data_IF_323853128535
#
_entry.id   IF_323853128535
#
_cell.length_a   1.000
_cell.length_b   1.000
_cell.length_c   1.000
_cell.angle_alpha   90.00
_cell.angle_beta   90.00
_cell.angle_gamma   90.00
#
_symmetry.space_group_name_H-M   'P 1'
#
loop_
_entity.id
_entity.type
_entity.pdbx_description
1 polymer ?
#
# COMPACT_ATOMS: atom_id res chain seq x y z
N UNK A 1 7.17 -13.03 -11.37
CA UNK A 1 7.71 -12.97 -9.81
C UNK A 1 6.90 -11.80 -9.84
N UNK A 2 6.10 -11.29 -8.75
CA UNK A 2 5.85 -9.98 -8.83
C UNK A 2 6.77 -8.66 -8.69
N UNK A 3 6.08 -7.72 -9.53
CA UNK A 3 7.00 -6.45 -9.39
C UNK A 3 6.67 -5.16 -8.23
N UNK A 4 7.55 -4.35 -7.52
CA UNK A 4 6.94 -3.76 -6.89
C UNK A 4 8.28 -2.15 -7.52
N UNK A 5 6.67 -1.02 -6.93
CA UNK A 5 7.76 0.29 -7.64
C UNK A 5 7.41 1.36 -6.04
N UNK A 6 8.25 2.45 -5.94
CA UNK A 6 7.52 3.52 -5.55
C UNK A 6 8.77 4.62 -5.50
N UNK A 7 7.88 5.54 -5.36
CA UNK A 7 8.73 7.50 -5.22
C UNK A 7 7.99 8.03 -4.43
N UNK A 8 9.03 9.12 -3.89
CA UNK A 8 8.36 10.10 -3.28
C UNK A 8 9.21 11.45 -3.46
N UNK A 9 8.57 12.60 -3.93
CA UNK A 9 9.27 13.78 -4.11
C UNK A 9 9.60 14.36 -3.19
N UNK A 10 10.31 15.11 -2.89
CA UNK A 10 11.16 15.68 -2.11
C UNK A 10 10.92 17.56 -1.96
N UNK A 11 10.47 17.80 -3.20
CA UNK A 11 10.30 19.29 -3.24
C UNK A 11 8.39 18.82 -3.81
N UNK A 12 8.26 20.12 -3.69
CA UNK A 12 6.47 20.37 -4.24
C UNK A 12 6.24 20.76 -5.27
N UNK A 13 7.35 21.13 -6.47
CA UNK A 13 7.11 21.00 -8.36
C UNK A 13 7.55 19.11 -8.16
N UNK A 14 6.63 18.82 -9.51
CA UNK A 14 6.40 17.40 -9.47
C UNK A 14 6.60 17.38 -11.35
N UNK A 15 7.72 16.89 -11.52
CA UNK A 15 7.80 16.37 -13.39
C UNK A 15 6.63 16.05 -13.51
N UNK A 16 5.75 14.63 -12.56
CA UNK A 16 4.65 14.34 -13.08
C UNK A 16 3.87 14.02 -11.75
N UNK A 17 3.08 13.65 -12.34
CA UNK A 17 1.69 13.01 -11.36
C UNK A 17 1.98 12.06 -10.66
N UNK A 18 1.92 11.79 -9.29
CA UNK A 18 2.45 10.72 -8.39
C UNK A 18 1.71 9.54 -9.14
N UNK A 19 0.27 9.41 -9.43
CA UNK A 19 -0.34 8.36 -10.10
C UNK A 19 0.17 8.01 -11.32
N UNK A 20 0.44 9.06 -12.57
CA UNK A 20 1.16 9.10 -13.65
C UNK A 20 2.41 8.20 -13.43
N UNK A 21 3.01 8.64 -12.32
CA UNK A 21 4.36 8.28 -12.36
C UNK A 21 4.33 6.70 -12.10
N UNK A 22 3.35 6.16 -11.38
CA UNK A 22 3.61 4.86 -10.37
C UNK A 22 2.79 3.84 -12.16
N UNK A 23 2.24 4.29 -12.53
CA UNK A 23 1.51 3.52 -14.05
C UNK A 23 2.67 3.29 -15.01
N UNK A 24 3.46 4.57 -14.94
CA UNK A 24 4.41 4.24 -15.84
C UNK A 24 5.47 3.23 -14.97
N UNK A 25 5.68 3.40 -14.19
CA UNK A 25 7.04 1.99 -13.44
C UNK A 25 6.32 1.02 -13.13
N UNK A 26 4.69 0.95 -13.27
CA UNK A 26 4.41 -0.45 -13.04
C UNK A 26 4.12 -1.16 -14.47
N UNK A 27 3.80 -0.19 -15.91
CA UNK A 27 4.14 -0.96 -17.18
C UNK A 27 5.65 -1.44 -17.42
N UNK A 28 6.60 -0.71 -16.63
CA UNK A 28 7.75 -1.40 -16.96
C UNK A 28 8.08 -2.83 -16.50
N UNK A 29 6.95 -3.13 -15.36
CA UNK A 29 7.54 -4.24 -15.02
C UNK A 29 6.35 -5.06 -14.94
N UNK A 30 4.83 -4.63 -15.91
CA UNK A 30 3.95 -5.58 -15.88
C UNK A 30 4.82 -7.56 -16.49
N UNK A 31 5.53 -7.18 -16.99
CA UNK A 31 5.76 -8.79 -17.29
C UNK A 31 6.28 -9.72 -15.87
N UNK A 32 6.70 -9.12 -15.18
CA UNK A 32 6.49 -9.37 -13.74
C UNK A 32 5.35 -10.23 -12.83
N UNK A 33 4.12 -9.68 -13.25
CA UNK A 33 2.77 -10.08 -13.23
C UNK A 33 1.76 -9.50 -13.96
N UNK A 34 1.11 -10.25 -14.61
CA UNK A 34 0.03 -9.75 -15.22
C UNK A 34 -1.20 -9.63 -14.74
N UNK A 35 -1.11 -9.91 -13.45
CA UNK A 35 -2.87 -10.71 -12.81
C UNK A 35 -3.56 -9.42 -12.35
N UNK A 36 -3.10 -8.82 -11.84
CA UNK A 36 -3.21 -7.47 -11.02
C UNK A 36 -2.75 -6.58 -10.89
N UNK A 37 -3.18 -5.25 -10.37
CA UNK A 37 -2.07 -4.11 -9.81
C UNK A 37 -3.01 -2.96 -9.10
N UNK A 38 -1.80 -2.46 -8.24
CA UNK A 38 -2.54 -1.76 -7.33
C UNK A 38 -1.52 -0.44 -6.65
N UNK A 39 -2.15 0.42 -6.54
CA UNK A 39 -1.24 1.77 -6.21
C UNK A 39 -1.99 2.17 -4.43
N UNK A 40 -0.87 2.42 -4.03
CA UNK A 40 -1.00 3.08 -2.28
C UNK A 40 -0.56 4.46 -2.82
N UNK A 41 -1.55 5.44 -2.65
CA UNK A 41 -1.65 7.15 -2.66
C UNK A 41 -1.88 7.94 -1.70
N UNK A 42 -0.85 8.70 -1.57
CA UNK A 42 -0.45 9.48 -0.51
C UNK A 42 -0.87 11.21 -0.88
N UNK A 43 -1.61 11.76 -0.48
CA UNK A 43 -1.49 13.26 -0.14
C UNK A 43 -1.79 13.73 1.27
N UNK A 44 -1.54 14.61 1.66
CA UNK A 44 -2.02 15.29 2.96
C UNK A 44 -3.40 16.14 2.57
N UNK A 45 -3.81 15.36 3.90
CA UNK A 45 -5.25 16.39 4.29
C UNK A 45 -5.33 16.88 5.24
N UNK A 46 -4.71 18.12 5.46
CA UNK A 46 -5.22 18.69 6.66
C UNK A 46 -6.06 18.89 7.51
N UNK A 47 -7.09 18.34 7.46
CA UNK A 47 -8.97 18.70 7.60
C UNK A 47 -8.57 17.16 8.79
N UNK A 48 -8.11 16.16 9.11
CA UNK A 48 -7.86 15.07 9.54
C UNK A 48 -8.94 13.88 9.27
N UNK A 49 -9.19 14.56 8.36
CA UNK A 49 -10.68 13.23 7.62
C UNK A 49 -10.04 11.79 7.14
N UNK A 50 -10.78 10.80 8.12
CA UNK A 50 -10.47 9.37 7.67
C UNK A 50 -11.19 9.63 6.08
N UNK A 51 -10.58 8.79 5.05
CA UNK A 51 -10.43 8.18 4.03
C UNK A 51 -10.56 6.72 4.07
N UNK A 52 -11.85 6.48 3.49
CA UNK A 52 -12.02 4.50 3.33
C UNK A 52 -12.23 4.45 2.51
N UNK A 53 -11.76 3.16 2.20
CA UNK A 53 -11.86 2.39 0.92
C UNK A 53 -12.77 0.69 1.29
N UNK A 54 -13.61 0.18 0.23
CA UNK A 54 -14.38 -0.82 0.59
C UNK A 54 -14.65 -1.50 -0.65
N UNK A 55 -14.55 -2.88 -0.51
CA UNK A 55 -14.61 -3.91 -1.91
C UNK A 55 -15.97 -4.47 -1.58
N UNK A 56 -16.39 -3.85 -3.10
CA UNK A 56 -18.04 -4.37 -2.75
C UNK A 56 -18.65 -4.80 -3.87
N UNK A 57 -18.66 -6.14 -4.14
CA UNK A 57 -18.44 -7.41 -5.17
C UNK A 57 -20.19 -6.97 -5.49
N UNK A 58 -19.87 -6.33 -7.07
CA UNK A 58 -20.93 -6.07 -7.80
C UNK A 58 -22.09 -7.45 -8.10
N UNK A 59 -21.04 -8.50 -8.31
CA UNK A 59 -21.41 -9.73 -9.49
C UNK A 59 -22.31 -10.51 -8.81
N UNK A 60 -22.83 -10.64 -7.31
CA UNK A 60 -22.61 -11.21 -6.20
C UNK A 60 -23.51 -10.37 -5.43
N UNK A 61 -25.19 -11.17 -4.44
CA UNK A 61 -25.98 -10.70 -3.81
C UNK A 61 -24.83 -10.46 -2.47
N UNK A 62 -24.97 -9.57 -1.69
CA UNK A 62 -26.02 -8.28 -1.79
C UNK A 62 -25.47 -7.13 -2.98
N UNK A 63 -26.38 -6.42 -3.74
CA UNK A 63 -26.54 -5.77 -4.59
C UNK A 63 -25.32 -4.44 -4.13
N UNK A 64 -24.99 -3.87 -4.73
CA UNK A 64 -24.17 -2.64 -4.34
C UNK A 64 -24.79 -1.42 -3.65
N UNK A 65 -25.99 -1.36 -3.83
CA UNK A 65 -26.75 -0.54 -2.88
C UNK A 65 -26.75 -1.12 -2.01
N UNK A 66 -27.17 -2.38 -1.24
CA UNK A 66 -27.32 -2.66 -0.62
C UNK A 66 -26.27 -2.97 0.93
N UNK A 67 -24.94 -3.24 0.19
CA UNK A 67 -23.36 -3.08 0.65
C UNK A 67 -23.30 -1.86 0.86
N UNK A 68 -23.27 -0.97 -0.06
CA UNK A 68 -23.20 0.55 0.49
C UNK A 68 -23.75 0.33 1.79
N UNK A 69 -25.28 0.52 1.90
CA UNK A 69 -26.02 0.94 2.70
C UNK A 69 -25.84 0.32 4.14
N UNK A 70 -25.20 -0.87 4.07
CA UNK A 70 -24.81 -1.92 5.26
C UNK A 70 -23.74 -0.91 6.02
N UNK A 71 -22.38 -0.78 4.74
CA UNK A 71 -21.59 -0.21 5.45
C UNK A 71 -21.39 1.57 6.29
N UNK A 72 -22.76 1.84 5.52
CA UNK A 72 -23.14 3.39 6.09
C UNK A 72 -23.52 3.31 7.25
N UNK A 73 -24.65 2.13 7.56
CA UNK A 73 -25.53 1.97 8.74
C UNK A 73 -24.60 1.95 9.74
N UNK A 74 -23.04 0.97 9.18
CA UNK A 74 -21.95 0.86 10.69
C UNK A 74 -21.30 1.75 10.80
N UNK A 75 -20.86 2.48 9.76
CA UNK A 75 -20.47 3.35 9.85
C UNK A 75 -20.96 4.65 11.25
N UNK A 76 -21.92 5.07 11.01
CA UNK A 76 -23.01 5.45 12.04
C UNK A 76 -23.43 5.15 12.99
N UNK A 77 -23.32 3.96 13.35
CA UNK A 77 -23.57 2.59 14.37
C UNK A 77 -21.72 3.03 15.56
N UNK A 78 -21.00 3.08 14.65
CA UNK A 78 -19.38 3.36 15.00
C UNK A 78 -19.33 5.06 15.38
N UNK A 79 -20.35 5.97 15.15
CA UNK A 79 -19.80 6.79 15.17
C UNK A 79 -19.46 8.02 14.40
N UNK A 80 -19.11 7.30 12.87
CA UNK A 80 -18.20 8.29 12.34
C UNK A 80 -19.70 9.19 11.80
N UNK A 81 -19.02 10.46 11.31
CA UNK A 81 -20.10 11.48 10.16
C UNK A 81 -19.68 11.18 9.06
N UNK A 82 -20.25 10.57 7.96
CA UNK A 82 -20.01 10.47 6.31
C UNK A 82 -20.21 12.22 5.64
N UNK A 83 -19.36 12.54 5.38
CA UNK A 83 -18.73 13.63 4.81
C UNK A 83 -19.24 13.90 3.36
N UNK A 84 -18.50 12.93 2.35
CA UNK A 84 -18.57 12.49 0.56
C UNK A 84 -18.23 11.02 0.77
N UNK A 85 -19.33 10.19 -0.63
CA UNK A 85 -18.80 8.98 -0.43
C UNK A 85 -19.34 9.15 -2.05
N UNK A 86 -18.56 8.11 -3.15
CA UNK A 86 -18.54 7.58 -4.39
C UNK A 86 -18.47 6.16 -4.02
N UNK A 87 -18.87 5.44 -5.58
CA UNK A 87 -18.54 3.87 -5.42
C UNK A 87 -17.98 4.25 -7.35
N UNK A 88 -17.37 2.94 -7.42
CA UNK A 88 -16.61 3.34 -9.24
C UNK A 88 -16.17 1.46 -9.77
N UNK A 89 -17.16 0.54 -9.88
CA UNK A 89 -16.81 -0.63 -9.78
C UNK A 89 -17.09 -1.22 -8.59
N UNK A 90 -16.49 -2.26 -8.94
CA UNK A 90 -16.28 -3.15 -7.09
C UNK A 90 -15.60 -2.06 -5.84
N UNK A 91 -15.65 -1.03 -6.44
CA UNK A 91 -15.06 -0.06 -5.08
C UNK A 91 -16.29 0.94 -4.27
N UNK A 92 -16.05 0.79 -3.00
CA UNK A 92 -16.64 2.08 -2.71
C UNK A 92 -16.11 2.77 -1.91
N UNK A 93 -15.96 4.26 -1.74
CA UNK A 93 -14.92 5.50 -1.42
C UNK A 93 -16.02 6.21 -0.11
N UNK A 94 -15.67 6.79 1.03
CA UNK A 94 -16.03 7.18 1.69
C UNK A 94 -14.97 8.25 2.33
N UNK A 95 -15.38 9.65 2.87
CA UNK A 95 -14.65 10.48 3.56
C UNK A 95 -15.52 10.22 4.81
N UNK A 96 -15.05 10.32 5.97
CA UNK A 96 -15.73 10.54 7.39
C UNK A 96 -15.07 11.70 8.09
N UNK A 97 -15.85 12.34 9.06
CA UNK A 97 -15.16 12.58 10.44
C UNK A 97 -15.26 11.28 11.20
N UNK A 98 -14.06 11.16 12.39
CA UNK A 98 -14.25 10.23 13.48
C UNK A 98 -13.23 11.12 14.64
N UNK A 99 -13.62 10.81 15.46
CA UNK A 99 -12.75 11.22 16.77
C UNK A 99 -12.62 10.06 17.46
N UNK A 100 -13.04 9.06 17.36
CA UNK A 100 -12.85 7.73 18.04
C UNK A 100 -11.41 6.86 17.52
N UNK A 101 -11.27 5.88 18.08
CA UNK A 101 -9.93 5.18 17.68
C UNK A 101 -9.93 4.36 16.39
N UNK A 102 -9.46 4.29 15.62
CA UNK A 102 -9.11 3.96 14.52
C UNK A 102 -8.71 2.48 14.46
N UNK A 103 -8.43 1.95 15.59
CA UNK A 103 -8.32 0.40 15.63
C UNK A 103 -9.74 -0.21 15.81
N UNK A 104 -10.68 0.43 16.29
CA UNK A 104 -12.07 0.20 16.78
C UNK A 104 -12.69 0.10 15.47
N UNK A 105 -12.94 1.13 14.90
CA UNK A 105 -13.41 1.70 13.65
C UNK A 105 -13.18 0.41 12.41
N UNK A 106 -11.67 0.42 12.51
CA UNK A 106 -11.23 -0.99 11.37
C UNK A 106 -11.90 -2.14 11.73
N UNK A 107 -11.37 -2.80 13.28
CA UNK A 107 -12.12 -4.12 13.00
C UNK A 107 -14.05 -3.75 13.33
N UNK A 108 -14.32 -2.90 14.18
CA UNK A 108 -16.09 -2.76 13.91
C UNK A 108 -16.51 -2.82 11.88
N UNK A 109 -15.69 -2.65 11.21
CA UNK A 109 -16.03 -2.38 9.82
C UNK A 109 -15.57 -3.82 9.02
N UNK A 110 -14.74 -4.38 9.83
CA UNK A 110 -14.04 -5.53 8.88
C UNK A 110 -15.12 -6.84 8.66
N UNK A 111 -16.13 -6.49 10.35
CA UNK A 111 -17.09 -7.67 10.50
C UNK A 111 -18.21 -7.25 9.45
N UNK A 112 -18.30 -5.91 9.01
CA UNK A 112 -19.33 -5.78 7.83
C UNK A 112 -19.20 -5.91 6.35
N UNK A 113 -17.95 -5.49 5.82
CA UNK A 113 -17.02 -5.29 4.55
C UNK A 113 -15.80 -5.38 4.92
N UNK A 114 -15.60 -5.91 3.97
CA UNK A 114 -13.50 -6.25 2.84
C UNK A 114 -13.22 -4.66 3.27
N UNK A 115 -12.67 -4.36 4.33
CA UNK A 115 -11.93 -3.04 4.11
C UNK A 115 -10.69 -3.26 3.13
N UNK A 116 -10.43 -2.17 2.39
CA UNK A 116 -8.91 -1.89 1.34
C UNK A 116 -8.18 -1.08 1.97
N UNK A 117 -8.44 0.01 2.46
CA UNK A 117 -8.06 0.66 3.49
C UNK A 117 -8.35 2.06 4.17
N UNK A 118 -7.85 2.34 5.47
CA UNK A 118 -8.51 3.07 6.04
C UNK A 118 -6.48 4.52 6.23
N UNK A 119 -6.88 5.64 6.14
CA UNK A 119 -5.50 7.08 6.35
C UNK A 119 -6.44 8.24 6.10
N UNK A 120 -5.68 9.06 6.87
CA UNK A 120 -5.84 10.45 6.75
C UNK A 120 -5.34 10.91 4.91
N UNK A 121 -4.30 10.75 4.90
CA UNK A 121 -3.70 10.79 3.46
C UNK A 121 -3.41 9.59 2.62
N UNK A 122 -3.59 8.55 2.99
CA UNK A 122 -3.61 7.25 2.37
C UNK A 122 -4.98 6.78 1.42
N UNK A 123 -4.89 6.72 0.43
CA UNK A 123 -5.69 5.89 -1.00
C UNK A 123 -5.51 4.51 -1.04
N UNK A 124 -5.69 3.55 -0.96
CA UNK A 124 -5.27 2.34 -1.95
C UNK A 124 -6.35 2.11 -3.04
N UNK A 125 -5.85 1.65 -4.28
CA UNK A 125 -6.58 1.78 -5.20
C UNK A 125 -5.90 0.07 -6.14
N UNK A 126 -6.67 -1.05 -6.25
CA UNK A 126 -6.34 -2.06 -6.60
C UNK A 126 -7.29 -3.14 -7.61
N UNK A 127 -6.87 -3.66 -8.20
CA UNK A 127 -7.94 -4.05 -9.00
C UNK A 127 -7.07 -5.10 -9.82
N UNK A 128 -7.76 -6.39 -10.57
CA UNK A 128 -7.29 -7.35 -11.87
C UNK A 128 -6.86 -6.15 -13.03
N UNK A 129 -6.20 -6.73 -13.44
CA UNK A 129 -5.46 -6.16 -14.65
C UNK A 129 -4.52 -5.61 -14.70
N UNK A 130 -4.09 -5.00 -15.62
CA UNK A 130 -3.00 -4.04 -15.98
C UNK A 130 -2.50 -3.01 -14.83
N UNK A 131 -1.61 -1.71 -14.68
CA UNK A 131 -1.95 -1.00 -14.66
C UNK A 131 -2.50 0.40 -15.01
N UNK A 132 -2.73 0.18 -16.67
CA UNK A 132 -3.50 0.77 -17.01
C UNK A 132 -4.81 0.49 -17.47
N UNK A 133 -5.40 -0.31 -17.34
CA UNK A 133 -6.60 -1.24 -16.87
C UNK A 133 -7.37 -0.38 -15.92
N UNK A 134 -6.28 -0.68 -14.66
CA UNK A 134 -6.79 0.09 -13.17
C UNK A 134 -6.76 1.30 -13.20
N UNK A 135 -5.49 1.96 -14.48
CA UNK A 135 -6.16 3.42 -14.48
C UNK A 135 -7.24 4.01 -15.00
N UNK A 136 -7.88 3.10 -16.06
CA UNK A 136 -8.88 3.22 -17.10
C UNK A 136 -10.30 3.00 -16.30
N UNK A 137 -10.39 2.62 -15.26
CA UNK A 137 -11.55 2.32 -13.84
C UNK A 137 -11.38 3.18 -13.21
N UNK A 138 -10.10 3.79 -12.38
CA UNK A 138 -10.58 4.43 -11.33
C UNK A 138 -9.49 5.98 -11.19
N UNK A 139 -9.05 6.04 -12.69
CA UNK A 139 -8.62 7.19 -12.82
C UNK A 139 -7.02 7.89 -11.90
N UNK A 140 -6.58 6.79 -11.72
CA UNK A 140 -5.45 6.89 -10.69
C UNK A 140 -3.96 7.85 -11.82
N UNK A 141 -4.02 8.10 -13.21
CA UNK A 141 -3.35 9.04 -13.43
C UNK A 141 -3.81 10.39 -12.80
N UNK A 142 -5.41 11.00 -12.28
CA UNK A 142 -5.03 11.77 -12.11
C UNK A 142 -4.67 12.35 -10.39
N UNK A 143 -4.26 11.34 -10.00
CA UNK A 143 -4.29 11.62 -8.53
C UNK A 143 -2.72 12.43 -8.75
N UNK A 144 -2.36 13.83 -7.65
CA UNK A 144 -1.50 14.37 -7.29
C UNK A 144 -1.42 14.00 -5.63
N UNK A 145 -0.43 13.70 -5.06
CA UNK A 145 0.04 13.37 -4.17
C UNK A 145 1.49 13.64 -3.48
N UNK A 146 2.41 13.33 -2.98
CA UNK A 146 3.61 12.86 -2.60
C UNK A 146 4.66 12.13 -2.93
N UNK A 147 3.85 10.56 -1.83
CA UNK A 147 4.30 9.78 -2.43
C UNK A 147 3.29 8.69 -2.60
N UNK A 148 4.10 7.64 -2.99
CA UNK A 148 3.34 6.51 -3.24
C UNK A 148 3.93 4.95 -3.81
N UNK A 149 3.27 4.23 -3.90
CA UNK A 149 3.86 2.65 -3.81
C UNK A 149 2.71 2.19 -4.81
N UNK A 150 3.23 1.04 -5.78
CA UNK A 150 2.79 0.30 -6.69
C UNK A 150 3.31 -1.31 -6.86
N UNK A 151 2.44 -1.99 -6.78
CA UNK A 151 3.02 -3.99 -7.18
C UNK A 151 2.14 -4.17 -8.61
N UNK A 152 2.86 -5.08 -9.43
CA UNK A 152 2.60 -6.11 -10.44
C UNK A 152 2.36 -7.48 -9.87
N UNK A 153 1.20 -8.21 -9.66
CA UNK A 153 1.00 -9.34 -8.80
C UNK A 153 1.39 -10.83 -9.77
N UNK A 154 1.71 -11.28 -9.69
CA UNK A 154 1.74 -12.89 -10.06
C UNK A 154 1.14 -13.74 -9.47
N UNK A 155 0.19 -14.10 -9.72
CA UNK A 155 -0.53 -15.25 -9.19
C UNK A 155 -0.17 -16.62 -9.65
N UNK A 156 0.59 -17.32 -8.03
CA UNK A 156 1.44 -18.51 -9.10
C UNK A 156 0.62 -19.59 -8.36
N UNK A 157 -0.37 -19.62 -7.16
CA UNK A 157 -1.14 -20.82 -6.50
C UNK A 157 -2.76 -20.02 -5.78
N UNK A 158 -2.30 -19.15 -5.78
CA UNK A 158 -3.65 -18.75 -5.33
C UNK A 158 -4.84 -17.78 -6.43
N UNK A 159 -5.63 -17.73 -6.18
CA UNK A 159 -7.15 -16.97 -6.92
C UNK A 159 -6.79 -15.17 -7.69
N UNK A 160 -6.76 -15.13 -8.58
CA UNK A 160 -6.45 -13.82 -9.44
C UNK A 160 -8.15 -13.07 -9.06
N UNK A 161 -7.73 -12.22 -7.65
CA UNK A 161 -8.84 -11.19 -6.93
C UNK A 161 -8.47 -10.00 -6.64
N UNK A 162 -8.81 -8.92 -6.90
CA UNK A 162 -8.50 -7.47 -6.13
C UNK A 162 -8.07 -7.36 -4.81
N UNK A 163 -8.76 -8.28 -3.46
CA UNK A 163 -8.82 -8.56 -2.76
C UNK A 163 -7.17 -9.22 -2.18
N UNK A 164 -6.60 -9.73 -2.60
CA UNK A 164 -5.37 -10.45 -2.90
C UNK A 164 -4.69 -9.50 -3.73
N UNK A 165 -4.75 -8.80 -4.22
CA UNK A 165 -3.64 -7.93 -4.93
C UNK A 165 -2.94 -6.80 -3.78
N UNK A 166 -1.70 -6.46 -4.20
CA UNK A 166 -0.93 -5.81 -3.58
C UNK A 166 -1.51 -4.06 -3.86
N UNK A 167 -1.24 -3.44 -3.12
CA UNK A 167 -0.74 -2.76 -1.83
C UNK A 167 -1.73 -3.67 -0.40
N UNK A 168 -0.79 -3.98 0.29
CA UNK A 168 -1.55 -4.07 1.71
C UNK A 168 -1.36 -3.08 2.75
N UNK A 169 -2.32 -2.79 3.25
CA UNK A 169 -2.35 -2.00 4.37
C UNK A 169 -2.34 -2.04 5.79
N UNK A 170 -2.33 -1.63 6.76
CA UNK A 170 -1.78 -2.32 8.56
C UNK A 170 -3.14 -2.17 9.25
N UNK A 171 -3.88 -3.25 9.04
CA UNK A 171 -5.31 -3.37 9.46
C UNK A 171 -5.03 -2.84 10.97
N UNK A 172 -6.12 -2.45 11.25
CA UNK A 172 -6.43 -1.55 12.91
C UNK A 172 -5.17 -0.02 12.76
N UNK A 173 -4.67 0.34 11.21
CA UNK A 173 -3.88 1.41 12.00
C UNK A 173 -4.27 2.44 10.64
N UNK A 174 -4.03 3.74 11.00
CA UNK A 174 -4.04 5.02 9.56
C UNK A 174 -2.74 4.87 9.35
N UNK A 175 -2.85 4.90 7.47
CA UNK A 175 -1.98 5.36 6.93
C UNK A 175 -0.55 4.82 6.66
N UNK A 176 -0.47 3.49 7.04
CA UNK A 176 0.41 2.53 7.11
C UNK A 176 0.24 1.58 5.51
N UNK A 177 0.79 1.73 4.69
CA UNK A 177 0.82 0.34 3.19
C UNK A 177 2.05 -0.21 3.14
N UNK A 178 2.18 -1.07 2.53
CA UNK A 178 3.01 -1.85 2.48
C UNK A 178 3.30 -2.44 0.87
N UNK A 179 4.39 -2.52 -0.23
CA UNK A 179 4.30 -3.44 -1.59
C UNK A 179 5.06 -4.35 -0.92
N UNK A 180 5.53 -5.94 -1.30
CA UNK A 180 6.09 -6.64 -0.92
C UNK A 180 6.33 -7.91 -2.19
N UNK A 181 7.99 -8.18 -2.58
CA UNK A 181 7.99 -8.67 -3.18
C UNK A 181 9.05 -10.06 -2.34
N UNK A 182 8.41 -11.29 -2.07
CA UNK A 182 9.19 -12.51 -1.34
C UNK A 182 8.03 -13.32 -0.76
N UNK A 183 8.80 -13.87 0.36
CA UNK A 183 7.97 -15.21 1.20
C UNK A 183 8.42 -15.16 2.71
N UNK A 184 7.97 -14.58 3.58
CA UNK A 184 7.83 -14.84 4.96
C UNK A 184 8.07 -16.00 5.68
N UNK A 185 9.25 -17.05 5.73
CA UNK A 185 8.78 -18.60 6.07
C UNK A 185 8.56 -18.43 7.63
N UNK A 186 8.63 -17.27 8.26
CA UNK A 186 8.27 -17.62 9.81
C UNK A 186 6.75 -16.58 9.96
N UNK A 187 6.36 -16.10 8.83
CA UNK A 187 4.67 -16.05 9.02
C UNK A 187 4.15 -16.51 10.24
N UNK A 188 3.62 -17.60 10.27
CA UNK A 188 2.30 -17.95 11.53
C UNK A 188 2.76 -17.75 12.74
N UNK A 189 4.01 -17.84 13.09
CA UNK A 189 4.88 -17.42 14.45
C UNK A 189 4.78 -16.31 14.77
N UNK A 190 4.79 -15.11 13.74
CA UNK A 190 5.06 -13.77 14.20
C UNK A 190 3.15 -13.25 14.29
N UNK A 191 2.34 -13.82 13.16
CA UNK A 191 0.78 -13.46 13.37
C UNK A 191 0.71 -13.82 14.66
N UNK A 192 1.26 -15.15 14.96
CA UNK A 192 0.11 -15.50 16.51
C UNK A 192 1.03 -14.62 17.59
N UNK A 193 2.15 -14.20 17.62
CA UNK A 193 2.54 -12.90 18.02
C UNK A 193 1.62 -11.73 18.66
N UNK A 194 1.32 -11.36 17.50
CA UNK A 194 0.68 -10.06 17.52
C UNK A 194 -0.67 -10.43 17.21
N UNK A 195 -1.11 -12.04 17.20
CA UNK A 195 -3.26 -11.77 17.77
C UNK A 195 -2.99 -11.82 19.00
N UNK A 196 -1.89 -12.67 19.60
CA UNK A 196 -1.79 -12.74 20.98
C UNK A 196 -1.74 -11.54 21.69
N UNK A 197 -1.58 -10.20 21.72
CA UNK A 197 -1.51 -8.59 21.86
C UNK A 197 -2.69 -7.83 21.23
N UNK A 198 -3.52 -8.72 20.70
CA UNK A 198 -4.99 -8.26 20.42
C UNK A 198 -5.14 -8.02 18.68
N UNK A 199 -4.10 -7.83 18.09
CA UNK A 199 -4.07 -7.64 16.31
C UNK A 199 -5.14 -8.24 15.59
N UNK A 200 -6.23 -8.18 14.80
CA UNK A 200 -7.11 -8.61 13.66
C UNK A 200 -5.96 -8.61 12.44
N UNK A 201 -6.19 -9.75 11.67
CA UNK A 201 -5.66 -9.86 10.66
C UNK A 201 -7.08 -10.32 9.67
N UNK A 202 -7.25 -9.79 8.10
CA UNK A 202 -8.19 -9.94 7.38
C UNK A 202 -7.77 -11.08 6.39
N UNK A 203 -6.07 -11.44 6.19
CA UNK A 203 -5.84 -12.16 5.08
C UNK A 203 -4.75 -13.03 6.06
N UNK A 204 -4.66 -14.34 4.67
CA UNK A 204 -3.50 -15.10 5.33
C UNK A 204 -2.13 -14.64 4.24
N UNK A 205 -1.89 -13.37 3.97
CA UNK A 205 -0.87 -12.71 3.31
C UNK A 205 0.08 -12.62 4.24
N UNK A 206 1.53 -12.44 3.70
CA UNK A 206 2.89 -11.88 4.96
C UNK A 206 2.99 -10.82 4.82
N UNK A 207 2.29 -10.07 3.89
CA UNK A 207 2.35 -8.42 3.34
C UNK A 207 1.84 -7.97 4.49
N UNK A 208 0.24 -8.33 5.01
CA UNK A 208 -0.42 -7.79 5.57
C UNK A 208 0.27 -7.72 6.99
N UNK A 209 1.34 -8.77 7.60
CA UNK A 209 2.19 -9.04 8.55
C UNK A 209 2.77 -7.96 9.17
N UNK A 210 3.52 -7.81 7.68
CA UNK A 210 4.50 -6.93 7.27
C UNK A 210 4.13 -5.57 8.13
N UNK A 211 2.93 -5.00 7.30
CA UNK A 211 2.65 -3.92 7.44
C UNK A 211 1.83 -3.57 8.93
N UNK A 212 1.07 -4.42 9.65
CA UNK A 212 0.69 -4.58 10.94
C UNK A 212 2.15 -4.53 11.91
N UNK A 213 3.18 -5.11 11.63
CA UNK A 213 4.21 -5.22 12.38
C UNK A 213 4.57 -3.64 12.61
N UNK A 214 4.79 -3.32 10.93
CA UNK A 214 5.82 -1.65 11.34
C UNK A 214 4.65 -0.97 11.98
N UNK A 215 3.61 -0.91 11.48
CA UNK A 215 2.70 0.06 12.65
C UNK A 215 2.40 -0.48 14.14
N UNK A 216 2.65 -1.30 14.00
CA UNK A 216 2.92 -1.17 15.67
C UNK A 216 3.66 -0.88 16.59
N UNK A 217 5.33 -1.15 15.96
CA UNK A 217 6.14 -0.53 16.30
C UNK A 217 5.79 0.87 16.21
N UNK A 218 5.49 1.48 15.01
CA UNK A 218 5.76 3.27 15.24
C UNK A 218 4.61 3.62 16.21
N UNK A 219 3.15 2.69 16.46
CA UNK A 219 2.43 3.24 17.11
C UNK A 219 3.05 3.27 18.64
N UNK A 220 4.28 2.48 19.11
CA UNK A 220 4.76 2.36 20.14
C UNK A 220 5.86 3.37 20.14
N UNK A 221 5.89 4.28 19.32
CA UNK A 221 7.07 5.27 19.61
C UNK A 221 8.86 5.07 18.73
N UNK A 222 8.71 4.09 17.81
CA UNK A 222 9.87 3.73 17.34
C UNK A 222 9.99 4.85 15.95
N UNK A 223 11.28 4.79 15.29
CA UNK A 223 11.24 5.63 14.50
C UNK A 223 10.82 4.51 13.11
N UNK A 224 10.55 4.79 11.86
CA UNK A 224 10.36 3.94 10.90
C UNK A 224 11.73 3.20 10.60
N UNK A 225 12.72 4.36 10.14
CA UNK A 225 14.17 3.23 10.24
C UNK A 225 14.37 2.26 11.52
N UNK A 226 14.17 2.67 12.39
CA UNK A 226 14.21 1.32 13.20
C UNK A 226 13.68 0.14 13.22
N UNK A 227 12.15 0.76 12.84
CA UNK A 227 11.20 -0.94 12.78
C UNK A 227 11.56 -1.76 11.54
N UNK A 228 12.05 -0.91 10.72
CA UNK A 228 12.92 -1.51 9.12
C UNK A 228 14.13 -2.26 9.86
N UNK A 229 14.75 -1.48 10.07
CA UNK A 229 16.06 -2.15 11.36
C UNK A 229 15.65 -3.67 11.53
N UNK A 230 14.28 -3.55 12.57
CA UNK A 230 14.51 -4.82 13.47
C UNK A 230 13.66 -5.54 12.51
N UNK A 231 12.88 -5.53 11.40
CA UNK A 231 12.49 -6.50 10.34
C UNK A 231 13.42 -7.02 9.79
N UNK A 232 14.28 -7.17 9.74
CA UNK A 232 14.89 -7.18 8.98
C UNK A 232 15.50 -8.72 10.00
N UNK A 233 15.35 -8.77 11.48
CA UNK A 233 15.79 -9.22 12.37
C UNK A 233 15.26 -10.41 12.55
N UNK A 234 14.02 -9.63 12.75
CA UNK A 234 12.77 -10.72 12.95
C UNK A 234 11.64 -11.06 12.11
N UNK A 235 12.15 -10.75 10.76
CA UNK A 235 11.36 -11.65 9.73
C UNK A 235 12.25 -12.29 9.21
N UNK A 236 11.98 -13.64 8.80
CA UNK A 236 12.48 -15.01 8.37
C UNK A 236 11.93 -15.10 6.75
N UNK A 237 12.93 -15.51 6.04
CA UNK A 237 13.01 -15.60 4.44
C UNK A 237 13.29 -14.58 3.67
N UNK A 238 12.99 -14.64 2.55
CA UNK A 238 13.51 -13.93 1.13
C UNK A 238 12.31 -12.92 0.51
N UNK A 239 12.82 -11.86 1.23
CA UNK A 239 11.68 -10.54 0.90
C UNK A 239 12.65 -9.13 0.37
N UNK A 240 12.08 -8.20 -0.24
CA UNK A 240 11.89 -6.93 -0.24
C UNK A 240 10.85 -6.56 -0.45
N UNK A 241 10.53 -5.17 0.42
CA UNK A 241 9.58 -4.57 -0.04
C UNK A 241 9.37 -3.35 0.84
N UNK A 242 8.65 -2.24 0.16
CA UNK A 242 8.56 -0.89 0.75
C UNK A 242 7.25 -0.79 1.23
N UNK A 243 7.67 0.34 2.50
CA UNK A 243 6.36 0.84 3.58
C UNK A 243 7.03 2.37 2.99
N UNK A 244 5.39 2.84 3.33
CA UNK A 244 4.72 4.07 3.19
C UNK A 244 3.85 4.71 4.45
N UNK A 245 4.17 5.66 5.27
CA UNK A 245 3.70 6.17 6.41
C UNK A 245 2.80 7.53 5.38
N UNK A 246 2.48 8.25 6.68
CA UNK A 246 1.52 9.89 5.91
C UNK A 246 2.80 10.32 5.48
N UNK A 247 3.91 10.58 5.55
CA UNK A 247 4.48 11.67 5.40
C UNK A 247 6.23 10.79 5.48
N UNK A 248 6.56 9.39 5.40
CA UNK A 248 7.49 8.83 5.03
C UNK A 248 7.46 7.54 3.75
N UNK A 249 8.51 7.02 3.00
CA UNK A 249 8.65 6.18 2.31
C UNK A 249 10.03 5.31 2.46
N UNK A 250 10.04 4.14 2.89
CA UNK A 250 11.34 3.33 2.80
C UNK A 250 11.04 1.72 2.68
N UNK A 251 12.17 1.01 2.25
CA UNK A 251 12.55 -0.39 2.05
C UNK A 251 13.48 -1.03 2.83
N UNK A 252 13.71 -2.19 2.73
CA UNK A 252 14.08 -3.42 3.45
C UNK A 252 14.25 -4.23 3.10
N UNK A 253 15.47 -4.68 2.94
CA UNK A 253 15.97 -5.89 1.66
C UNK A 253 16.89 -7.07 2.98
N UNK A 254 16.17 -8.26 2.44
CA UNK A 254 16.23 -9.33 3.17
C UNK A 254 18.16 -9.62 2.90
N UNK A 255 18.83 -10.32 4.01
CA UNK A 255 20.40 -10.47 4.07
C UNK A 255 20.53 -11.63 3.04
N UNK A 256 19.80 -12.96 2.32
CA UNK A 256 19.82 -13.00 1.14
C UNK A 256 19.99 -12.07 -0.44
N UNK A 257 19.17 -11.38 -0.39
CA UNK A 257 18.88 -10.67 -1.17
C UNK A 257 18.76 -11.35 -2.69
N UNK A 258 17.89 -12.16 -2.38
CA UNK A 258 17.49 -12.81 -3.00
C UNK A 258 16.11 -12.38 -4.39
N UNK A 259 15.57 -11.49 -4.14
CA UNK A 259 14.54 -10.78 -4.49
C UNK A 259 15.27 -9.29 -4.93
N UNK A 260 15.14 -8.69 -6.69
CA UNK A 260 15.87 -7.66 -7.31
C UNK A 260 15.52 -6.62 -6.74
N UNK A 261 16.09 -5.71 -6.01
CA UNK A 261 15.78 -4.06 -5.51
C UNK A 261 16.65 -3.04 -6.93
N UNK A 262 16.26 -1.75 -7.08
CA UNK A 262 16.96 -1.19 -7.96
C UNK A 262 16.48 -0.07 -7.43
N UNK A 263 17.44 1.55 -7.08
CA UNK A 263 17.31 2.91 -6.32
C UNK A 263 17.92 4.05 -7.87
N UNK A 264 16.95 4.86 -7.67
CA UNK A 264 17.62 6.04 -8.47
C UNK A 264 17.09 6.86 -7.28
N UNK A 265 18.21 8.42 -7.34
CA UNK A 265 17.61 9.12 -5.96
C UNK A 265 18.33 10.78 -6.52
N UNK A 266 17.87 11.91 -6.49
CA UNK A 266 18.67 13.08 -7.07
C UNK A 266 17.56 13.63 -5.65
N UNK A 267 17.85 15.15 -6.05
CA UNK A 267 17.41 16.40 -5.47
C UNK A 267 16.13 16.73 -5.39
N UNK A 268 15.28 16.03 -6.48
CA UNK A 268 13.69 16.02 -6.81
C UNK A 268 12.98 15.01 -6.29
N UNK A 269 13.68 13.51 -6.35
CA UNK A 269 12.81 12.90 -5.61
C UNK A 269 13.80 11.36 -5.37
N UNK A 270 12.77 10.47 -4.74
CA UNK A 270 13.60 9.05 -4.72
C UNK A 270 12.50 7.86 -5.14
N UNK A 271 13.12 7.04 -6.29
CA UNK A 271 12.01 6.33 -7.06
C UNK A 271 13.18 4.58 -7.05
N UNK A 272 12.12 3.53 -6.32
CA UNK A 272 12.87 2.12 -5.90
C UNK A 272 12.16 2.01 -6.89
N UNK A 273 12.19 0.46 -7.55
CA UNK A 273 11.32 -0.26 -8.21
C UNK A 273 12.19 -1.61 -7.69
N UNK A 274 11.72 -2.99 -8.26
CA UNK A 274 12.07 -3.93 -9.03
C UNK A 274 13.11 -4.32 -10.12
N UNK A 275 13.11 -3.25 -11.03
CA UNK A 275 14.11 -3.35 -12.29
C UNK A 275 14.10 -2.22 -12.56
N UNK A 276 15.52 -1.92 -13.20
CA UNK A 276 15.96 -1.03 -13.89
C UNK A 276 14.98 -0.27 -14.56
N UNK A 277 14.43 -1.13 -15.92
CA UNK A 277 13.54 -0.43 -16.95
C UNK A 277 12.07 0.07 -16.59
N UNK A 278 12.02 -0.16 -14.79
CA UNK A 278 10.51 0.48 -14.37
C UNK A 278 11.38 2.09 -14.14
N UNK A 279 12.19 2.35 -13.57
CA UNK A 279 13.00 3.50 -13.36
C UNK A 279 13.05 4.16 -15.10
N UNK A 280 13.43 3.89 -15.81
CA UNK A 280 13.54 4.64 -17.30
C UNK A 280 12.41 4.93 -17.83
N UNK A 281 11.09 3.98 -17.58
CA UNK A 281 10.10 4.52 -17.95
C UNK A 281 9.24 6.12 -17.18
N UNK A 282 10.04 6.91 -16.09
CA UNK A 282 10.04 7.46 -15.45
C UNK A 282 10.52 9.03 -16.10
N UNK A 283 11.65 8.67 -17.15
CA UNK A 283 13.03 9.33 -17.80
C UNK A 283 13.16 8.75 -18.52
N UNK A 284 12.33 8.83 -19.71
CA UNK A 284 12.54 7.96 -20.98
C UNK A 284 13.84 8.84 -21.87
N UNK A 285 14.69 7.71 -22.32
CA UNK A 285 16.06 9.01 -23.04
C UNK A 285 17.11 9.31 -22.25
N UNK A 286 17.36 9.47 -21.31
CA UNK A 286 17.94 9.87 -20.14
C UNK A 286 19.09 8.89 -19.13
N UNK A 287 19.87 9.06 -19.30
CA UNK A 287 20.77 8.10 -18.30
C UNK A 287 20.57 7.77 -17.00
N UNK A 288 20.44 6.64 -16.08
CA UNK A 288 19.61 6.80 -14.40
C UNK A 288 21.39 6.35 -13.56
N UNK A 289 21.77 7.35 -12.73
CA UNK A 289 22.67 6.85 -12.07
C UNK A 289 21.88 5.49 -11.01
N UNK A 290 21.66 4.46 -11.45
CA UNK A 290 21.10 3.81 -10.51
C UNK A 290 21.59 2.71 -9.79
N UNK A 291 21.58 2.13 -8.58
CA UNK A 291 21.93 1.53 -7.38
C UNK A 291 20.96 -0.03 -6.81
N UNK A 292 21.80 -1.18 -6.71
CA UNK A 292 20.95 -1.94 -6.05
C UNK A 292 21.30 -1.65 -4.63
N UNK A 293 20.65 -1.59 -3.84
CA UNK A 293 20.64 -1.99 -2.17
C UNK A 293 21.61 -3.05 -2.21
N UNK A 294 22.23 -2.91 -0.80
CA UNK A 294 23.04 -4.28 -0.68
C UNK A 294 22.09 -5.05 0.67
N UNK A 295 22.32 -6.51 0.28
CA UNK A 295 22.03 -7.04 1.41
C UNK A 295 21.43 -6.64 2.36
N UNK A 296 20.20 -6.73 3.69
CA UNK A 296 20.23 -6.48 4.83
C UNK A 296 20.39 -5.10 5.08
N UNK A 297 20.26 -4.69 3.82
CA UNK A 297 19.75 -2.96 3.91
C UNK A 297 18.57 -2.47 4.18
N UNK A 298 18.42 -1.32 4.73
CA UNK A 298 16.78 -0.66 4.95
C UNK A 298 17.66 1.11 4.66
N UNK A 299 16.53 1.99 4.74
CA UNK A 299 16.64 3.44 4.20
C UNK A 299 15.18 3.34 4.76
N UNK A 300 15.05 4.94 4.83
CA UNK A 300 13.78 5.57 4.93
C UNK A 300 14.02 6.98 4.27
N UNK A 301 12.85 7.87 3.22
CA UNK A 301 12.89 9.47 3.41
C UNK A 301 11.62 9.88 3.72
N UNK A 302 11.75 11.20 4.26
CA UNK A 302 10.51 11.89 4.29
C UNK A 302 10.50 13.06 3.87
N UNK A 303 9.31 13.51 3.84
CA UNK A 303 9.22 14.89 3.12
C UNK A 303 9.95 15.61 4.24
N UNK A 304 10.31 16.60 4.39
CA UNK A 304 10.97 18.13 4.98
C UNK A 304 9.40 18.64 5.24
N UNK A 305 8.74 18.62 6.41
CA UNK A 305 7.62 19.13 6.89
C UNK A 305 7.96 20.86 6.81
#
# INVERSE_FOLDING_TARGET
MCGIAGLMYRKSSQDFKTGEALIRMLDGCQHRGPDSTGFALYSPEPSGRLKLRFFIDSMVEPTVESSIATIRKRLIELGASIEDESHAWDNYNVTIHYDGDVQKLSYGLEQTAKVISIGTSLEIVKDVGSAYDVDDRYHVNKFHGTHGLGHVRLATESDVKPEAAHPFWATGFADVAIVHNGQITNYWKMRRRLEQRGFVFTTDNDSELIAVYLADKLANGAQLQDALSTSIDDLDGTFSFLVSTEDEIGYAKDRLAAKPMIMYEDDDLVAIASEEVSLNRLFPGRALNTHEPAPGTYATWSRSI
#
